data_IF_876926812424
#
_entry.id   IF_876926812424
#
_cell.length_a   1.000
_cell.length_b   1.000
_cell.length_c   1.000
_cell.angle_alpha   90.00
_cell.angle_beta   90.00
_cell.angle_gamma   90.00
#
_symmetry.space_group_name_H-M   'P 1'
#
loop_
_entity.id
_entity.type
_entity.pdbx_description
1 polymer ?
#
# COMPACT_ATOMS: atom_id res chain seq x y z
N UNK A 1 9.54 -2.04 1.56
CA UNK A 1 8.23 -2.49 0.89
C UNK A 1 7.97 -1.76 0.07
N UNK A 2 7.10 -2.25 -0.92
CA UNK A 2 6.71 -0.71 -2.17
C UNK A 2 5.16 -1.25 -2.52
N UNK A 3 4.37 -0.39 -2.65
CA UNK A 3 3.09 -0.63 -2.87
C UNK A 3 2.10 0.04 -3.60
N UNK A 4 1.60 -0.04 -4.49
CA UNK A 4 0.88 0.59 -5.36
C UNK A 4 -0.76 0.09 -5.37
N UNK A 5 -1.69 1.55 -5.27
CA UNK A 5 -3.22 1.22 -4.92
C UNK A 5 -3.49 2.16 -5.97
N UNK A 6 -5.11 2.09 -6.62
CA UNK A 6 -5.54 2.55 -7.20
C UNK A 6 -6.45 3.29 -5.97
N UNK A 7 -6.97 4.42 -5.84
CA UNK A 7 -7.74 5.25 -4.89
C UNK A 7 -8.91 5.75 -6.42
N UNK A 8 -10.16 5.43 -5.35
CA UNK A 8 -11.49 6.84 -6.32
C UNK A 8 -11.40 7.78 -6.18
N UNK A 9 -10.53 8.88 -6.28
CA UNK A 9 -10.03 10.50 -5.68
C UNK A 9 -8.94 10.84 -7.25
N UNK A 10 -9.64 11.86 -7.62
CA UNK A 10 -8.89 12.53 -8.59
C UNK A 10 -7.03 13.35 -8.07
N UNK A 11 -6.40 13.04 -8.54
CA UNK A 11 -4.93 13.71 -8.21
C UNK A 11 -4.80 14.24 -7.91
N UNK A 12 -5.67 15.57 -8.31
CA UNK A 12 -5.63 16.79 -7.55
C UNK A 12 -6.16 17.17 -6.23
N UNK A 13 -7.07 16.00 -5.43
CA UNK A 13 -7.50 16.37 -4.58
C UNK A 13 -6.63 15.62 -3.66
N UNK A 14 -5.95 14.33 -4.09
CA UNK A 14 -5.18 13.85 -3.14
C UNK A 14 -3.95 14.66 -2.51
N UNK A 15 -3.41 15.34 -3.65
CA UNK A 15 -2.36 16.25 -3.31
C UNK A 15 -2.52 16.97 -1.98
N UNK A 16 -3.51 17.55 -1.70
CA UNK A 16 -3.70 18.24 -0.37
C UNK A 16 -4.16 17.71 0.67
N UNK A 17 -4.20 16.01 0.36
CA UNK A 17 -4.49 15.11 1.97
C UNK A 17 -3.30 13.99 1.55
N UNK A 18 -2.05 14.28 1.27
CA UNK A 18 -1.06 12.94 1.51
C UNK A 18 -1.05 12.61 2.78
N UNK A 19 -0.45 13.52 3.82
CA UNK A 19 -0.43 13.92 5.68
C UNK A 19 -1.25 12.38 5.72
N UNK A 20 -2.64 13.03 5.65
CA UNK A 20 -3.89 12.13 5.77
C UNK A 20 -3.70 10.74 5.45
N UNK A 21 -3.09 10.31 4.14
CA UNK A 21 -3.17 8.97 3.53
C UNK A 21 -2.18 8.65 4.36
N UNK A 22 -1.08 9.42 4.61
CA UNK A 22 0.25 8.81 5.51
C UNK A 22 -0.15 8.25 6.83
N UNK A 23 -1.06 8.68 7.61
CA UNK A 23 -1.55 8.98 9.15
C UNK A 23 -2.44 7.09 9.03
N UNK A 24 -3.35 7.08 7.96
CA UNK A 24 -3.92 6.25 7.61
C UNK A 24 -3.94 4.86 7.38
N UNK A 25 -2.54 4.61 5.92
CA UNK A 25 -1.88 3.72 5.96
C UNK A 25 -1.42 3.34 7.40
N UNK A 26 -0.40 3.92 7.62
CA UNK A 26 0.67 3.76 8.88
C UNK A 26 -0.64 3.06 10.04
N UNK A 27 -1.68 3.30 10.26
CA UNK A 27 -2.74 2.92 11.22
C UNK A 27 -3.31 1.39 10.94
N UNK A 28 -3.55 1.36 9.51
CA UNK A 28 -4.27 0.21 9.17
C UNK A 28 -2.93 -0.85 9.02
N UNK A 29 -1.65 -0.44 9.70
CA UNK A 29 -0.89 -1.70 9.21
C UNK A 29 -0.05 -2.07 10.47
N UNK A 30 1.49 -2.32 10.89
CA UNK A 30 1.64 -2.00 11.88
C UNK A 30 2.71 -1.23 12.00
N UNK A 31 3.03 0.03 11.14
CA UNK A 31 4.15 0.34 11.51
C UNK A 31 3.59 2.14 11.47
N UNK A 32 4.58 3.06 12.15
CA UNK A 32 4.51 4.73 12.39
C UNK A 32 4.59 5.41 10.81
N UNK A 33 3.71 6.43 11.20
CA UNK A 33 3.62 7.47 10.04
C UNK A 33 4.99 7.37 9.76
N UNK A 34 5.75 7.77 10.06
CA UNK A 34 7.47 8.21 9.43
C UNK A 34 7.98 7.21 8.76
N UNK A 35 7.27 5.87 8.66
CA UNK A 35 7.66 4.65 7.74
C UNK A 35 6.87 4.34 6.63
N UNK A 36 6.03 5.60 6.26
CA UNK A 36 5.24 5.42 5.22
C UNK A 36 5.54 6.93 4.47
N UNK A 37 5.52 6.59 3.11
CA UNK A 37 6.40 7.60 2.44
C UNK A 37 5.29 7.41 0.97
N UNK A 38 4.73 8.78 0.77
CA UNK A 38 3.99 8.53 -0.57
C UNK A 38 5.20 8.91 -1.81
N UNK A 39 5.14 8.10 -2.85
CA UNK A 39 6.45 8.32 -3.47
C UNK A 39 5.85 8.97 -4.84
N UNK A 40 4.79 9.14 -5.16
CA UNK A 40 3.93 10.00 -5.98
C UNK A 40 2.61 9.02 -6.53
N UNK A 41 1.89 10.25 -6.96
CA UNK A 41 0.36 9.78 -7.36
C UNK A 41 0.36 10.60 -8.90
N UNK A 42 -0.51 9.63 -9.70
CA UNK A 42 -1.00 9.94 -10.66
C UNK A 42 -2.09 9.27 -11.61
N UNK A 43 -2.40 9.67 -12.66
CA UNK A 43 -3.28 9.10 -13.32
C UNK A 43 -3.38 7.87 -13.34
N UNK A 44 -4.75 6.79 -12.81
CA UNK A 44 -4.65 5.48 -13.47
C UNK A 44 -4.45 5.03 -14.84
N UNK A 45 -3.59 4.15 -15.21
CA UNK A 45 -3.44 3.93 -16.50
C UNK A 45 -4.80 2.91 -16.92
N UNK A 46 -4.79 1.78 -15.87
CA UNK A 46 -5.81 0.41 -15.39
C UNK A 46 -7.06 1.20 -15.87
N UNK A 47 -7.21 2.26 -15.19
CA UNK A 47 -8.63 2.82 -14.05
C UNK A 47 -8.69 3.48 -14.43
N UNK A 48 -9.39 4.40 -15.50
CA UNK A 48 -9.72 5.84 -16.27
C UNK A 48 -10.43 6.50 -14.43
N UNK A 49 -10.26 7.42 -14.47
CA UNK A 49 -10.89 8.37 -12.87
C UNK A 49 -10.34 8.25 -11.97
N UNK A 50 -9.01 7.02 -11.85
CA UNK A 50 -8.81 6.98 -10.31
C UNK A 50 -7.24 7.24 -10.37
N UNK A 51 -6.82 7.40 -9.34
CA UNK A 51 -5.35 7.93 -9.00
C UNK A 51 -4.64 6.72 -8.48
N UNK A 52 -3.32 6.23 -8.94
CA UNK A 52 -2.75 5.60 -8.74
C UNK A 52 -1.46 6.32 -7.47
N UNK A 53 -1.30 5.52 -6.80
CA UNK A 53 -0.48 5.93 -5.92
C UNK A 53 0.77 5.29 -5.53
N UNK A 54 2.01 5.49 -5.75
CA UNK A 54 3.28 4.70 -5.37
C UNK A 54 3.41 4.69 -3.70
N UNK A 55 3.28 3.73 -3.02
CA UNK A 55 3.54 4.05 -0.86
C UNK A 55 5.04 3.18 -1.38
N UNK A 56 5.98 3.71 -0.46
CA UNK A 56 7.02 3.78 0.29
C UNK A 56 7.20 2.93 1.53
N UNK A 57 7.12 1.62 2.36
CA UNK A 57 6.74 1.37 3.44
C UNK A 57 8.43 0.94 3.72
N UNK A 58 8.98 2.09 4.57
CA UNK A 58 10.30 1.67 4.96
C UNK A 58 10.34 1.04 6.81
N UNK A 59 11.74 0.07 7.00
CA UNK A 59 11.44 -0.50 8.17
C UNK A 59 12.47 0.86 8.77
N UNK A 60 12.51 0.25 10.44
CA UNK A 60 12.83 1.51 11.65
C UNK A 60 14.50 0.93 11.35
N UNK A 61 14.70 -0.49 11.00
CA UNK A 61 16.18 -0.75 10.58
C UNK A 61 16.53 -0.94 9.76
N UNK A 62 17.50 -2.20 9.03
CA UNK A 62 18.24 -2.42 8.06
C UNK A 62 16.72 -2.93 7.34
N UNK A 63 16.03 -3.42 7.80
CA UNK A 63 14.98 -4.25 6.81
C UNK A 63 13.91 -4.75 7.65
N UNK A 64 12.64 -5.22 7.22
CA UNK A 64 11.21 -5.45 8.11
C UNK A 64 12.09 -7.23 8.38
N UNK A 65 11.57 -7.46 9.59
CA UNK A 65 11.40 -8.98 9.81
C UNK A 65 10.00 -9.60 9.03
N UNK A 66 10.27 -10.71 8.83
CA UNK A 66 9.52 -11.47 7.70
C UNK A 66 8.08 -11.42 8.39
N UNK A 67 7.68 -11.83 9.50
CA UNK A 67 6.50 -12.10 10.18
C UNK A 67 5.83 -10.53 9.91
N UNK A 68 6.56 -9.06 9.90
CA UNK A 68 5.84 -7.82 10.24
C UNK A 68 5.84 -7.73 8.60
N UNK A 69 6.75 -8.02 7.58
CA UNK A 69 6.04 -7.85 6.15
C UNK A 69 5.28 -9.07 5.39
N UNK A 70 5.12 -10.14 5.99
CA UNK A 70 4.11 -10.40 5.66
C UNK A 70 2.63 -10.29 6.10
N UNK A 71 2.39 -10.02 7.59
CA UNK A 71 1.12 -9.49 7.98
C UNK A 71 0.56 -7.95 7.23
N UNK A 72 2.37 -6.84 7.14
CA UNK A 72 1.56 -5.83 6.05
C UNK A 72 1.00 -5.89 4.92
N UNK A 73 1.80 -7.16 4.14
CA UNK A 73 1.35 -7.34 2.84
C UNK A 73 -0.44 -8.04 2.78
N UNK A 74 -0.10 -9.03 3.59
CA UNK A 74 -1.84 -9.54 3.74
C UNK A 74 -2.84 -8.97 3.96
N UNK A 75 -2.66 -7.94 4.71
CA UNK A 75 -3.64 -6.52 5.30
C UNK A 75 -4.31 -5.30 3.92
N UNK A 76 -2.79 -5.46 3.11
CA UNK A 76 -3.09 -4.58 1.93
C UNK A 76 -4.10 -5.56 0.67
N UNK A 77 -3.61 -6.60 0.71
CA UNK A 77 -4.45 -7.76 -0.36
C UNK A 77 -5.86 -8.13 0.48
N UNK A 78 -6.12 -8.20 1.57
CA UNK A 78 -7.42 -8.48 2.29
C UNK A 78 -7.87 -6.96 2.58
N UNK A 79 -7.80 -6.40 1.99
CA UNK A 79 -8.12 -4.93 1.98
C UNK A 79 -8.47 -4.39 3.47
N UNK A 80 -7.90 -4.54 4.21
CA UNK A 80 -7.81 -4.10 5.82
C UNK A 80 -6.86 -3.27 6.27
N UNK A 81 -6.57 -2.39 5.47
CA UNK A 81 -5.63 -1.38 5.26
C UNK A 81 -7.32 -0.21 5.19
N UNK A 82 -7.91 0.67 6.62
CA UNK A 82 -9.12 1.12 6.22
C UNK A 82 -8.71 2.52 6.37
N UNK A 83 -9.46 3.09 4.96
CA UNK A 83 -9.16 4.49 4.67
C UNK A 83 -10.31 5.13 4.61
N UNK A 84 -10.06 6.25 4.53
CA UNK A 84 -11.72 7.30 5.05
C UNK A 84 -12.22 7.47 3.54
N UNK A 85 -13.11 6.75 3.22
CA UNK A 85 -13.88 6.61 1.72
C UNK A 85 -14.12 7.97 1.61
N UNK A 86 -14.61 8.53 2.33
CA UNK A 86 -14.96 10.19 1.91
C UNK A 86 -14.33 11.18 1.01
N UNK A 87 -12.25 10.94 1.93
CA UNK A 87 -11.78 11.50 1.53
C UNK A 87 -10.81 10.86 0.46
N UNK A 88 -10.87 9.57 0.39
CA UNK A 88 -9.56 8.52 -0.97
C UNK A 88 -10.57 7.69 -1.31
N UNK A 89 -12.16 7.58 -1.49
CA UNK A 89 -13.07 6.46 -2.10
C UNK A 89 -12.49 5.25 -1.61
N UNK A 90 -13.07 4.01 -2.42
CA UNK A 90 -12.27 2.86 -2.13
C UNK A 90 -10.81 2.22 -2.89
N UNK A 91 -10.04 1.40 -2.71
CA UNK A 91 -9.02 1.27 -3.25
C UNK A 91 -8.82 -0.10 -3.93
N UNK A 92 -8.07 -0.47 -4.86
CA UNK A 92 -7.65 -1.61 -4.78
C UNK A 92 -6.23 -1.70 -5.34
N UNK A 93 -5.67 -2.61 -4.59
CA UNK A 93 -4.51 -3.06 -4.58
C UNK A 93 -3.89 -4.00 -5.53
N UNK A 94 -2.80 -2.73 -6.60
CA UNK A 94 -2.23 -3.20 -7.44
C UNK A 94 -1.20 -4.11 -7.26
N UNK A 95 -0.33 -3.65 -6.84
CA UNK A 95 1.04 -4.30 -6.28
C UNK A 95 1.61 -4.52 -5.09
N UNK A 96 2.23 -5.11 -4.45
CA UNK A 96 2.48 -5.10 -3.25
C UNK A 96 4.13 -6.13 -3.33
N UNK A 97 5.10 -5.19 -2.92
CA UNK A 97 6.64 -5.74 -3.33
C UNK A 97 7.90 -5.39 -2.04
N UNK A 98 7.94 -6.64 -1.95
CA UNK A 98 9.25 -6.84 -0.81
C UNK A 98 10.69 -7.27 -0.83
N UNK A 99 11.75 -6.70 -0.99
CA UNK A 99 12.65 -7.45 -1.88
C UNK A 99 13.64 -8.36 -1.26
N UNK A 100 12.96 -9.08 -0.63
CA UNK A 100 13.53 -10.00 0.37
C UNK A 100 13.69 -11.29 -0.19
N UNK A 101 14.93 -12.21 -0.10
CA UNK A 101 14.82 -13.36 -0.72
C UNK A 101 13.90 -14.84 0.21
N UNK A 102 14.36 -14.68 1.53
CA UNK A 102 13.21 -15.91 1.92
C UNK A 102 11.95 -15.66 2.72
N UNK A 103 11.99 -14.57 2.09
CA UNK A 103 10.08 -14.28 2.17
C UNK A 103 9.64 -14.19 0.57
N UNK A 104 10.00 -13.71 -0.17
CA UNK A 104 9.74 -13.39 -1.99
C UNK A 104 9.38 -15.18 -2.11
N UNK A 105 9.60 -16.00 -1.62
CA UNK A 105 9.14 -17.50 -2.05
C UNK A 105 7.77 -17.26 -1.34
N UNK A 106 7.54 -17.07 0.04
CA UNK A 106 5.95 -17.07 0.51
C UNK A 106 4.79 -16.31 -0.18
N UNK A 107 5.71 -15.03 -0.32
CA UNK A 107 4.78 -13.86 -1.17
C UNK A 107 4.04 -14.72 -2.47
N UNK A 108 5.10 -15.59 -3.24
CA UNK A 108 4.58 -15.58 -4.80
C UNK A 108 3.58 -16.47 -4.29
N UNK A 109 3.72 -17.65 -3.40
CA UNK A 109 2.55 -18.53 -3.23
C UNK A 109 1.66 -18.38 -2.56
N UNK A 110 1.78 -16.86 -1.53
CA UNK A 110 0.22 -15.97 -1.45
C UNK A 110 -0.38 -15.46 -2.58
N UNK A 111 0.66 -15.26 -3.72
CA UNK A 111 -0.16 -14.23 -4.92
C UNK A 111 -0.46 -15.57 -5.93
N UNK A 112 0.13 -16.62 -5.81
CA UNK A 112 -0.65 -17.88 -6.57
C UNK A 112 -2.13 -18.35 -6.44
N UNK A 113 -2.00 -18.95 -4.67
CA UNK A 113 -3.18 -18.72 -4.39
C UNK A 113 -4.52 -17.92 -3.87
N UNK A 114 -4.14 -16.42 -4.08
CA UNK A 114 -5.45 -15.82 -3.98
C UNK A 114 -5.61 -15.03 -5.83
N UNK A 115 -5.27 -15.71 -6.41
CA UNK A 115 -5.59 -15.48 -7.90
C UNK A 115 -6.76 -17.26 -8.61
N UNK A 116 -6.25 -18.14 -7.58
CA UNK A 116 -6.94 -19.38 -7.78
C UNK A 116 -8.81 -19.23 -6.84
#
# INVERSE_FOLDING_TARGET
MQVEIDLEVAAYQLFSRIPELEVEVAAGTFLKQSQVRIMGASASIQNPGKTTVNIDLVPLGEKFDNMTALLTYERFWQKKVQMNITIFGDYDVIYVHYPGNTFTFGLVVTMAYRFL
#
